data_IF_267678928886
#
_entry.id   IF_267678928886
#
_cell.length_a   1.000
_cell.length_b   1.000
_cell.length_c   1.000
_cell.angle_alpha   90.00
_cell.angle_beta   90.00
_cell.angle_gamma   90.00
#
_symmetry.space_group_name_H-M   'P 1'
#
loop_
_entity.id
_entity.type
_entity.pdbx_description
1 polymer ?
#
# COMPACT_ATOMS: atom_id res chain seq x y z
N UNK A 1 33.73 25.24 -2.89
CA UNK A 1 34.18 24.58 -1.81
C UNK A 1 34.32 22.99 -1.09
N UNK A 2 35.10 22.31 -0.90
CA UNK A 2 34.93 20.98 -0.42
C UNK A 2 34.68 21.58 0.60
N UNK A 3 33.79 21.07 1.67
CA UNK A 3 33.53 20.73 3.05
C UNK A 3 33.36 19.55 3.61
N UNK A 4 33.23 19.72 4.55
CA UNK A 4 32.76 17.86 5.79
C UNK A 4 31.28 17.06 5.35
N UNK A 5 30.57 18.23 4.91
CA UNK A 5 29.51 17.25 3.95
C UNK A 5 29.63 16.37 2.74
N UNK A 6 30.55 16.42 2.31
CA UNK A 6 31.16 15.91 0.52
C UNK A 6 31.96 14.51 0.99
N UNK A 7 32.32 14.69 2.31
CA UNK A 7 32.92 13.54 3.24
C UNK A 7 32.27 12.23 3.55
N UNK A 8 30.77 13.35 4.47
CA UNK A 8 29.97 12.43 4.84
C UNK A 8 29.14 11.59 3.62
N UNK A 9 29.07 12.24 2.97
CA UNK A 9 28.13 11.51 1.47
C UNK A 9 29.12 10.39 1.22
N UNK A 10 30.34 10.45 0.85
CA UNK A 10 31.20 9.86 0.77
C UNK A 10 31.36 8.31 1.28
N UNK A 11 30.88 8.29 2.45
CA UNK A 11 31.00 7.45 3.68
C UNK A 11 29.42 6.42 3.63
N UNK A 12 28.63 7.31 3.37
CA UNK A 12 26.88 6.88 3.17
C UNK A 12 27.26 5.91 1.96
N UNK A 13 27.79 6.15 0.57
CA UNK A 13 27.63 5.79 -0.58
C UNK A 13 28.34 4.46 -0.83
N UNK A 14 29.91 4.27 0.61
CA UNK A 14 30.75 3.42 0.49
C UNK A 14 30.42 2.30 1.68
N UNK A 15 29.60 2.50 2.44
CA UNK A 15 29.26 1.26 3.49
C UNK A 15 28.60 -0.24 3.01
N UNK A 16 29.12 -1.06 2.34
CA UNK A 16 28.84 -2.30 2.40
C UNK A 16 29.32 -3.01 1.09
N UNK A 17 30.42 -3.17 0.29
CA UNK A 17 31.20 -4.09 0.12
C UNK A 17 32.89 -4.19 0.02
N UNK A 18 32.78 -5.08 1.31
CA UNK A 18 34.14 -5.37 1.33
C UNK A 18 34.86 -6.73 1.43
N UNK A 19 35.01 -7.91 0.14
CA UNK A 19 36.16 -8.48 0.03
C UNK A 19 36.56 -9.29 1.24
N UNK A 20 35.86 -10.50 1.15
CA UNK A 20 36.39 -12.08 1.62
C UNK A 20 36.06 -12.80 1.15
N UNK A 21 36.68 -13.98 0.26
CA UNK A 21 36.79 -15.33 -0.59
C UNK A 21 35.64 -16.04 -0.24
N UNK A 22 34.95 -16.92 -1.24
CA UNK A 22 36.06 -17.77 -1.55
C UNK A 22 35.60 -18.32 -2.84
N UNK A 23 35.88 -18.57 -3.82
CA UNK A 23 35.22 -19.88 -4.80
C UNK A 23 34.98 -21.26 -4.31
N UNK A 24 34.26 -21.67 -4.68
CA UNK A 24 33.30 -22.94 -3.96
C UNK A 24 32.29 -23.31 -4.51
N UNK A 25 31.82 -24.26 -5.80
CA UNK A 25 31.29 -25.51 -6.16
C UNK A 25 29.62 -25.08 -5.70
N UNK A 26 29.00 -25.06 -7.03
CA UNK A 26 27.91 -25.31 -7.24
C UNK A 26 26.74 -26.85 -6.65
N UNK A 27 26.00 -26.48 -5.35
CA UNK A 27 25.18 -27.27 -5.29
C UNK A 27 24.01 -26.43 -5.75
N UNK A 28 22.87 -26.80 -6.22
CA UNK A 28 21.48 -26.00 -6.65
C UNK A 28 20.76 -26.28 -5.11
N UNK A 29 19.95 -24.99 -4.60
CA UNK A 29 18.80 -25.43 -3.70
C UNK A 29 17.44 -24.25 -4.84
N UNK A 30 16.17 -25.01 -4.69
CA UNK A 30 15.13 -24.44 -5.50
C UNK A 30 14.98 -23.01 -5.33
N UNK A 31 14.10 -22.60 -6.53
CA UNK A 31 14.39 -20.90 -6.28
C UNK A 31 12.78 -20.86 -4.68
N UNK A 32 13.63 -19.89 -3.65
CA UNK A 32 12.78 -19.49 -2.98
C UNK A 32 11.90 -18.22 -3.76
N UNK A 33 10.23 -18.49 -3.43
CA UNK A 33 9.13 -16.78 -4.27
C UNK A 33 10.03 -15.63 -3.50
N UNK A 34 10.51 -15.00 -4.49
CA UNK A 34 11.36 -13.45 -4.13
C UNK A 34 9.70 -13.57 -4.02
N UNK A 35 9.32 -12.32 -2.93
CA UNK A 35 8.31 -11.28 -3.13
C UNK A 35 8.45 -10.14 -3.66
N UNK A 36 7.38 -9.65 -4.24
CA UNK A 36 7.49 -8.67 -4.76
C UNK A 36 8.25 -6.83 -4.27
N UNK A 37 8.89 -6.36 -4.68
CA UNK A 37 9.55 -5.08 -4.35
C UNK A 37 8.37 -4.76 -3.33
N UNK A 38 8.43 -3.90 -2.07
CA UNK A 38 8.01 -3.30 -1.12
C UNK A 38 7.85 -1.74 -2.03
N UNK A 39 6.35 -1.77 -2.06
CA UNK A 39 6.19 -0.38 -2.13
C UNK A 39 6.46 0.95 -1.25
N UNK A 40 6.84 0.78 -0.10
CA UNK A 40 7.58 1.40 0.79
C UNK A 40 9.01 1.08 0.08
N UNK A 41 9.81 2.21 0.47
CA UNK A 41 11.35 2.48 0.33
C UNK A 41 12.11 1.09 0.78
N UNK A 42 12.95 0.51 0.13
CA UNK A 42 13.59 -0.38 0.89
C UNK A 42 14.26 0.31 2.30
N UNK A 43 14.47 -0.60 3.47
CA UNK A 43 14.64 0.08 5.11
C UNK A 43 15.84 0.85 4.84
N UNK A 44 16.48 1.56 5.49
CA UNK A 44 17.68 2.79 5.57
C UNK A 44 18.85 1.59 5.96
N UNK A 45 18.13 0.46 6.74
CA UNK A 45 19.24 -0.80 7.37
C UNK A 45 18.11 -2.31 7.00
N UNK A 46 19.26 -2.82 6.74
CA UNK A 46 18.32 -4.25 6.31
C UNK A 46 17.85 -5.12 7.72
N UNK A 47 16.61 -5.20 7.10
CA UNK A 47 15.84 -5.45 8.04
C UNK A 47 15.70 -6.83 9.03
N UNK A 48 15.86 -7.00 9.98
CA UNK A 48 16.34 -8.45 10.97
C UNK A 48 15.04 -8.85 11.31
N UNK A 49 14.33 -8.26 11.62
CA UNK A 49 12.50 -8.71 11.80
C UNK A 49 11.54 -9.01 10.64
N UNK A 50 10.65 -9.27 10.36
CA UNK A 50 9.81 -9.27 9.14
C UNK A 50 8.53 -9.17 9.54
N UNK A 51 8.25 -9.31 10.47
CA UNK A 51 6.92 -9.22 11.63
C UNK A 51 6.82 -8.85 13.18
N UNK A 52 5.98 -7.93 12.94
CA UNK A 52 5.75 -7.24 14.50
C UNK A 52 4.63 -7.52 14.92
N UNK A 53 4.43 -8.62 15.98
CA UNK A 53 2.82 -8.69 16.69
C UNK A 53 3.43 -7.90 17.88
N UNK A 54 2.66 -7.20 18.31
CA UNK A 54 2.33 -6.13 19.39
C UNK A 54 1.30 -6.16 20.02
N UNK A 55 1.19 -6.20 21.21
CA UNK A 55 -0.21 -6.17 22.28
C UNK A 55 0.53 -5.63 23.52
N UNK A 56 -0.95 -4.50 23.21
CA UNK A 56 -1.18 -3.21 24.57
C UNK A 56 -2.53 -4.26 25.39
N UNK A 57 -2.13 -4.49 26.47
CA UNK A 57 -2.88 -5.34 27.51
C UNK A 57 -3.76 -4.07 28.15
N UNK A 58 -4.27 -3.48 27.56
CA UNK A 58 -5.47 -2.50 28.62
C UNK A 58 -6.31 -3.52 29.58
N UNK A 59 -6.63 -2.71 30.96
CA UNK A 59 -6.80 -3.42 31.46
C UNK A 59 -6.66 -5.20 32.64
N UNK A 60 -4.78 -4.90 31.79
CA UNK A 60 -4.64 -6.49 32.37
C UNK A 60 -3.96 -5.91 34.03
N UNK A 61 -3.49 -7.47 34.71
CA UNK A 61 -2.93 -6.63 35.90
C UNK A 61 -2.13 -6.04 36.45
N UNK A 62 -1.67 -5.28 36.87
CA UNK A 62 -0.67 -4.29 37.25
C UNK A 62 0.41 -4.24 37.24
N UNK A 63 1.71 -3.93 36.70
CA UNK A 63 2.90 -4.04 36.47
C UNK A 63 3.45 -5.02 37.71
N UNK A 64 3.56 -4.42 38.71
CA UNK A 64 3.71 -4.90 39.97
C UNK A 64 3.20 -6.14 40.64
N UNK A 65 1.94 -6.71 40.15
CA UNK A 65 1.07 -7.64 40.77
C UNK A 65 2.22 -8.87 39.21
N UNK A 66 3.15 -8.18 38.10
CA UNK A 66 3.08 -9.05 36.99
C UNK A 66 4.99 -9.54 37.13
N UNK A 67 5.42 -8.42 37.04
CA UNK A 67 7.20 -8.11 36.77
C UNK A 67 7.70 -7.37 37.11
N UNK A 68 7.05 -6.52 38.18
CA UNK A 68 7.80 -5.50 38.19
C UNK A 68 7.66 -5.83 40.42
N UNK A 69 8.90 -6.58 40.40
CA UNK A 69 8.78 -6.86 41.61
C UNK A 69 9.46 -6.09 43.16
N UNK A 70 8.78 -5.69 44.16
CA UNK A 70 9.25 -3.94 44.75
C UNK A 70 8.91 -4.95 46.06
N UNK A 71 9.90 -5.56 46.62
CA UNK A 71 10.22 -6.17 48.10
C UNK A 71 9.81 -4.92 49.19
N UNK A 72 10.41 -3.97 49.06
CA UNK A 72 10.37 -2.61 50.18
C UNK A 72 8.79 -2.47 50.37
N UNK A 73 7.83 -2.53 49.57
CA UNK A 73 6.40 -2.23 49.57
C UNK A 73 5.91 -3.02 50.70
N UNK A 74 6.38 -4.23 50.91
CA UNK A 74 5.78 -5.10 51.85
C UNK A 74 5.87 -4.63 53.53
N UNK A 75 7.45 -3.98 53.12
CA UNK A 75 7.19 -3.22 54.64
C UNK A 75 7.36 -2.05 55.04
N UNK A 76 6.06 -1.22 54.59
CA UNK A 76 5.27 -0.36 54.45
C UNK A 76 3.80 -0.59 53.99
N UNK A 77 2.77 -1.21 54.46
CA UNK A 77 2.01 -2.16 54.16
C UNK A 77 1.58 -1.40 54.87
N UNK A 78 -0.09 -1.00 54.64
CA UNK A 78 -1.31 0.28 55.17
C UNK A 78 -0.41 1.54 55.55
N UNK A 79 0.49 2.11 55.39
CA UNK A 79 1.33 3.17 55.95
C UNK A 79 0.46 4.25 54.68
N UNK A 80 0.25 5.60 55.10
CA UNK A 80 -0.09 6.37 54.30
C UNK A 80 1.34 6.42 53.70
N UNK A 81 0.57 7.24 52.37
CA UNK A 81 1.38 7.42 51.57
C UNK A 81 2.31 9.20 51.70
N UNK A 82 3.38 9.07 52.24
CA UNK A 82 3.64 10.26 52.45
C UNK A 82 4.35 11.72 51.64
N UNK A 83 4.13 12.85 52.21
CA UNK A 83 3.80 13.90 51.56
C UNK A 83 4.85 13.93 50.46
N UNK A 84 5.84 13.94 50.68
CA UNK A 84 7.12 13.58 50.34
C UNK A 84 7.19 13.21 48.65
N UNK A 85 6.50 12.18 48.24
CA UNK A 85 5.38 11.48 47.14
C UNK A 85 4.78 12.46 46.92
N UNK A 86 4.15 12.79 47.79
CA UNK A 86 2.82 13.73 46.67
C UNK A 86 2.73 14.92 46.08
N UNK A 87 3.33 15.64 46.88
CA UNK A 87 3.82 17.41 46.80
C UNK A 87 3.10 18.20 46.45
N UNK A 88 1.94 17.71 47.24
CA UNK A 88 0.59 18.28 47.15
C UNK A 88 -0.29 17.86 45.54
N UNK A 89 0.59 17.37 45.21
CA UNK A 89 -0.27 17.12 43.59
C UNK A 89 -1.48 16.25 43.84
N UNK A 90 -2.92 16.19 42.89
CA UNK A 90 -4.19 15.15 43.45
C UNK A 90 -3.98 14.04 42.11
N UNK A 91 -4.04 13.26 42.98
CA UNK A 91 -3.94 11.72 42.07
C UNK A 91 -5.10 11.39 41.09
N UNK A 92 -6.12 11.46 41.61
CA UNK A 92 -6.95 11.29 40.50
C UNK A 92 -8.42 11.70 41.23
N UNK A 93 -9.06 11.60 40.17
CA UNK A 93 -10.76 12.55 40.54
C UNK A 93 -11.47 10.71 41.45
N UNK A 94 -10.93 9.73 41.27
CA UNK A 94 -11.64 8.56 41.56
C UNK A 94 -10.68 8.26 43.20
N UNK A 95 -10.34 8.74 43.18
CA UNK A 95 -9.64 8.79 44.82
C UNK A 95 -9.87 9.71 45.58
N UNK A 96 -10.61 11.22 45.01
CA UNK A 96 -11.00 12.30 45.93
C UNK A 96 -11.78 12.57 47.18
N UNK A 97 -12.74 11.25 47.44
CA UNK A 97 -12.91 11.00 49.00
C UNK A 97 -12.55 10.12 49.73
N UNK A 98 -11.25 9.83 49.37
CA UNK A 98 -10.37 9.29 49.82
C UNK A 98 -9.64 10.20 50.88
N UNK A 99 -9.74 9.75 52.33
CA UNK A 99 -9.30 10.59 53.43
C UNK A 99 -7.71 9.99 53.57
N UNK A 100 -7.49 8.62 53.38
CA UNK A 100 -6.14 7.73 53.34
C UNK A 100 -5.71 7.15 52.33
N UNK A 101 -4.39 6.99 51.86
CA UNK A 101 -3.53 6.36 50.67
C UNK A 101 -2.77 5.76 51.01
N UNK A 102 -3.35 4.65 51.48
CA UNK A 102 -2.53 3.67 52.26
C UNK A 102 -1.30 2.92 50.61
N UNK A 103 -0.08 2.60 51.26
CA UNK A 103 0.83 1.21 50.24
C UNK A 103 0.18 0.00 50.25
N UNK A 104 -0.20 0.07 49.52
CA UNK A 104 -0.54 -1.38 49.20
C UNK A 104 0.56 -2.85 48.21
N UNK A 105 1.31 -3.27 48.84
CA UNK A 105 2.21 -4.15 47.99
C UNK A 105 1.28 -5.68 47.01
N UNK A 106 2.07 -6.13 46.38
CA UNK A 106 1.59 -6.85 45.52
C UNK A 106 1.20 -8.11 46.72
N UNK A 107 0.42 -9.05 46.34
CA UNK A 107 -0.19 -10.35 47.18
C UNK A 107 0.54 -11.12 46.29
N UNK A 108 0.55 -11.46 45.20
CA UNK A 108 1.40 -12.23 44.84
C UNK A 108 2.95 -13.03 45.06
N UNK A 109 3.27 -13.65 45.04
CA UNK A 109 3.94 -14.76 45.43
C UNK A 109 5.03 -14.30 44.28
N UNK A 110 6.12 -13.63 44.33
CA UNK A 110 7.11 -13.88 42.78
C UNK A 110 8.68 -14.71 43.29
N UNK A 111 9.05 -15.26 42.07
CA UNK A 111 10.37 -16.53 42.27
C UNK A 111 11.50 -15.69 40.80
N UNK A 112 12.57 -15.76 40.98
CA UNK A 112 13.67 -15.11 40.23
C UNK A 112 13.75 -16.16 39.36
N UNK A 113 13.61 -16.25 37.96
CA UNK A 113 14.19 -17.16 36.92
C UNK A 113 15.05 -16.46 35.82
N UNK A 114 16.04 -17.44 35.63
CA UNK A 114 17.47 -17.54 34.89
C UNK A 114 17.36 -16.80 33.81
N UNK A 115 17.63 -15.69 32.81
CA UNK A 115 17.26 -15.48 31.98
C UNK A 115 19.08 -15.22 30.96
N UNK A 116 19.30 -14.50 29.98
CA UNK A 116 20.77 -14.63 29.49
C UNK A 116 21.53 -13.30 30.16
N UNK A 117 20.86 -12.82 31.23
CA UNK A 117 21.59 -12.01 32.26
C UNK A 117 21.35 -11.74 33.13
N UNK A 118 20.81 -10.90 33.90
CA UNK A 118 20.88 -11.17 35.90
C UNK A 118 19.88 -11.68 36.27
N UNK A 119 18.93 -12.69 35.44
CA UNK A 119 17.83 -13.19 36.00
C UNK A 119 17.00 -12.04 35.88
N UNK A 120 14.86 -12.70 36.07
CA UNK A 120 14.12 -11.94 36.47
C UNK A 120 13.45 -12.39 36.95
N UNK A 121 12.27 -11.65 37.82
CA UNK A 121 11.33 -11.42 39.00
C UNK A 121 9.93 -11.69 38.09
N UNK A 122 9.43 -13.02 38.08
CA UNK A 122 8.09 -13.36 37.38
C UNK A 122 7.25 -13.50 38.91
N UNK A 123 5.86 -12.68 38.98
CA UNK A 123 4.71 -12.75 39.58
C UNK A 123 4.56 -14.70 39.34
N UNK A 124 3.97 -15.50 40.12
CA UNK A 124 3.30 -16.91 40.37
C UNK A 124 1.66 -16.62 39.19
N UNK A 125 1.62 -15.83 39.06
CA UNK A 125 0.29 -15.77 37.89
C UNK A 125 0.74 -15.68 36.64
N UNK A 126 1.98 -16.37 36.02
CA UNK A 126 2.89 -16.01 35.00
C UNK A 126 3.51 -17.20 34.83
N UNK A 127 2.97 -18.47 35.23
CA UNK A 127 3.80 -19.36 35.19
C UNK A 127 4.34 -20.03 34.02
N UNK A 128 3.67 -20.06 32.92
CA UNK A 128 3.98 -20.44 31.56
C UNK A 128 4.80 -19.20 30.76
N UNK A 129 4.78 -17.77 30.88
CA UNK A 129 5.30 -16.93 30.52
C UNK A 129 6.87 -17.37 31.03
N UNK A 130 6.87 -17.79 32.83
CA UNK A 130 8.02 -17.75 33.55
C UNK A 130 9.65 -18.47 32.92
N UNK A 131 8.77 -19.86 32.06
CA UNK A 131 9.68 -20.70 31.98
C UNK A 131 10.52 -20.29 30.49
N UNK A 132 10.20 -19.23 29.69
CA UNK A 132 10.32 -18.72 28.82
C UNK A 132 11.09 -17.17 29.15
N UNK A 133 11.57 -16.74 30.35
CA UNK A 133 12.43 -16.06 30.93
C UNK A 133 13.73 -15.82 30.17
N UNK A 134 14.58 -16.78 29.40
CA UNK A 134 15.28 -17.16 28.70
C UNK A 134 15.44 -15.83 27.32
N UNK A 135 14.11 -16.26 26.96
CA UNK A 135 13.81 -16.06 25.90
C UNK A 135 13.42 -14.61 25.10
N UNK A 136 12.78 -13.83 26.36
CA UNK A 136 12.05 -13.05 26.57
C UNK A 136 12.72 -11.23 27.09
N UNK A 137 12.98 -10.59 26.37
CA UNK A 137 13.63 -9.17 27.06
C UNK A 137 12.55 -8.46 27.52
N UNK A 138 13.25 -8.28 28.92
CA UNK A 138 12.29 -7.27 29.71
C UNK A 138 13.18 -5.85 29.43
N UNK A 139 11.95 -4.90 29.56
CA UNK A 139 12.70 -3.65 29.73
C UNK A 139 12.32 -2.38 30.78
N UNK A 140 12.78 -2.28 31.34
CA UNK A 140 12.02 -1.58 32.77
C UNK A 140 12.96 -0.18 32.68
N UNK A 141 12.74 0.30 31.09
CA UNK A 141 13.51 1.57 31.54
C UNK A 141 12.53 2.76 31.58
N UNK A 142 11.04 2.55 31.14
CA UNK A 142 9.92 3.80 30.98
C UNK A 142 9.65 4.34 32.77
N UNK A 143 9.40 5.80 31.88
CA UNK A 143 9.34 6.18 33.45
C UNK A 143 8.24 7.78 33.11
N UNK A 144 7.31 7.78 33.62
CA UNK A 144 6.18 8.90 33.06
C UNK A 144 5.54 9.01 34.32
N UNK A 145 5.43 10.88 34.03
CA UNK A 145 5.08 11.72 35.09
C UNK A 145 3.01 11.59 35.05
N UNK A 146 2.81 10.58 33.76
CA UNK A 146 0.88 10.64 33.77
C UNK A 146 0.83 9.47 34.96
N UNK A 147 -0.64 9.92 35.70
CA UNK A 147 -0.76 9.28 36.48
C UNK A 147 -2.29 8.70 36.03
N UNK A 148 -2.82 9.14 35.01
CA UNK A 148 -4.05 8.64 34.31
C UNK A 148 -3.71 7.50 33.03
N UNK A 149 -4.72 7.03 33.02
CA UNK A 149 -4.12 5.82 32.03
C UNK A 149 -4.14 6.49 30.51
N UNK A 150 -4.98 7.01 30.01
CA UNK A 150 -5.52 7.74 28.72
C UNK A 150 -3.64 8.57 28.27
N UNK A 151 -3.28 9.69 29.15
CA UNK A 151 -2.01 9.55 28.77
C UNK A 151 -0.37 9.13 28.78
N UNK A 152 -1.16 7.81 29.95
CA UNK A 152 0.11 7.21 30.15
C UNK A 152 0.10 5.86 28.69
N UNK A 153 -0.90 5.72 28.22
CA UNK A 153 -0.87 4.87 27.25
C UNK A 153 -0.42 5.72 25.92
N UNK A 154 -0.63 7.24 25.75
CA UNK A 154 -0.44 7.90 24.63
C UNK A 154 1.31 7.80 25.16
N UNK A 155 1.39 8.04 26.11
CA UNK A 155 2.78 8.43 25.98
C UNK A 155 4.04 7.40 25.99
N UNK A 156 3.42 5.64 26.10
CA UNK A 156 3.85 4.33 25.61
C UNK A 156 3.94 4.42 24.55
N UNK A 157 2.56 4.86 23.58
CA UNK A 157 2.47 4.55 22.32
C UNK A 157 3.67 5.29 21.28
N UNK A 158 3.35 6.57 21.81
CA UNK A 158 4.10 7.50 21.15
C UNK A 158 4.89 8.55 21.58
N UNK A 159 5.87 7.74 23.05
CA UNK A 159 6.82 8.84 23.48
C UNK A 159 6.24 9.92 24.23
N UNK A 160 5.04 10.65 23.86
CA UNK A 160 4.59 11.74 24.66
C UNK A 160 3.26 11.75 25.08
N UNK A 161 3.01 12.31 26.45
CA UNK A 161 1.54 12.49 27.19
C UNK A 161 0.89 13.35 25.91
N UNK A 162 0.89 13.92 25.01
CA UNK A 162 0.52 14.78 23.95
C UNK A 162 0.45 13.86 22.93
N UNK A 163 -1.21 13.98 22.56
CA UNK A 163 -1.41 13.32 20.82
C UNK A 163 -0.46 14.14 19.81
N UNK A 164 -0.52 13.43 18.48
CA UNK A 164 0.08 13.91 17.66
C UNK A 164 1.15 13.79 16.65
N UNK A 165 1.92 12.52 18.05
CA UNK A 165 3.08 12.35 17.94
C UNK A 165 2.92 10.60 16.63
N UNK A 166 3.82 10.25 16.08
CA UNK A 166 3.37 8.95 15.41
C UNK A 166 3.37 7.41 16.66
N UNK A 167 2.47 6.52 16.45
CA UNK A 167 2.41 5.60 17.58
C UNK A 167 3.71 4.69 17.00
N UNK A 168 3.82 3.27 17.90
CA UNK A 168 4.89 2.39 17.91
C UNK A 168 4.99 2.09 16.38
N UNK A 169 3.09 1.08 16.19
CA UNK A 169 2.68 0.65 15.07
C UNK A 169 3.05 1.36 13.66
N UNK A 170 3.03 2.95 13.24
CA UNK A 170 3.14 3.56 12.87
C UNK A 170 4.89 3.44 12.67
N UNK A 171 5.76 3.82 13.58
CA UNK A 171 6.93 3.58 13.51
C UNK A 171 7.87 2.31 13.23
N UNK A 172 6.48 1.53 13.53
CA UNK A 172 7.23 -0.13 12.79
C UNK A 172 7.43 0.01 11.21
N UNK A 173 6.09 0.49 10.70
CA UNK A 173 5.34 0.34 9.07
C UNK A 173 6.00 1.37 8.64
N UNK A 174 6.62 2.43 8.87
CA UNK A 174 7.70 3.62 8.55
C UNK A 174 9.17 2.69 8.05
N UNK A 175 9.52 1.97 9.63
CA UNK A 175 11.14 0.97 9.24
C UNK A 175 10.98 -0.33 8.81
N UNK A 176 9.86 -0.60 8.66
CA UNK A 176 10.41 -1.75 8.19
C UNK A 176 9.65 -2.09 6.93
N UNK A 177 8.76 -1.20 6.51
CA UNK A 177 7.59 -1.16 4.47
C UNK A 177 6.58 -1.89 4.92
N UNK A 178 6.40 -2.43 3.84
CA UNK A 178 5.38 -3.29 3.65
C UNK A 178 5.98 -4.52 2.42
N UNK A 179 5.50 -5.82 3.18
CA UNK A 179 5.60 -7.18 2.75
C UNK A 179 4.58 -7.63 1.32
N UNK A 180 3.85 -6.39 1.92
CA UNK A 180 2.33 -6.70 0.30
C UNK A 180 2.09 -5.70 0.02
N UNK A 181 1.21 -5.48 -1.07
CA UNK A 181 0.42 -4.44 -2.05
C UNK A 181 -1.10 -4.34 -1.51
N UNK A 182 -1.39 -5.42 -1.22
CA UNK A 182 -3.27 -5.23 -1.06
C UNK A 182 -3.51 -5.12 0.60
N UNK A 183 -2.66 -5.16 1.17
CA UNK A 183 -3.08 -4.67 2.72
C UNK A 183 -2.61 -3.97 3.19
N UNK A 184 -3.07 -3.73 4.72
CA UNK A 184 -2.26 -2.61 5.07
C UNK A 184 -1.80 -2.97 5.79
N UNK A 185 -0.37 -2.51 6.07
CA UNK A 185 1.05 -2.47 6.43
C UNK A 185 0.51 -2.93 8.42
N UNK A 186 0.13 -1.83 8.47
CA UNK A 186 -0.27 -1.66 10.47
C UNK A 186 -2.12 -1.88 10.25
N UNK A 187 -2.04 -3.21 11.00
CA UNK A 187 -3.42 -3.78 11.35
C UNK A 187 -3.56 -3.53 12.82
N UNK A 188 -4.56 -2.96 13.15
CA UNK A 188 -5.29 -2.87 14.69
C UNK A 188 -6.14 -3.69 15.41
N UNK A 189 -6.19 -4.58 15.86
CA UNK A 189 -7.08 -5.91 16.28
C UNK A 189 -7.60 -5.47 17.58
N UNK A 190 -8.79 -5.31 18.13
CA UNK A 190 -9.51 -4.60 19.47
C UNK A 190 -10.16 -6.48 19.87
N UNK A 191 -9.90 -6.41 20.87
CA UNK A 191 -10.78 -7.35 21.39
C UNK A 191 -11.91 -6.91 22.06
N UNK A 192 -12.77 -7.87 22.01
CA UNK A 192 -14.28 -7.36 22.18
C UNK A 192 -14.35 -8.11 23.52
N UNK A 193 -14.68 -7.72 24.74
CA UNK A 193 -14.63 -8.83 26.07
C UNK A 193 -15.93 -8.46 26.59
N UNK A 194 -16.67 -9.21 28.02
CA UNK A 194 -17.65 -9.02 28.53
C UNK A 194 -17.00 -8.12 29.71
N UNK A 195 -18.48 -6.68 29.92
CA UNK A 195 -17.81 -6.06 31.06
C UNK A 195 -17.39 -4.49 30.56
N UNK A 196 -16.95 -3.57 31.74
CA UNK A 196 -17.04 -2.33 31.78
C UNK A 196 -16.02 -2.21 30.89
N UNK A 197 -16.01 -2.15 29.59
CA UNK A 197 -14.48 -2.27 28.44
C UNK A 197 -14.47 -0.43 28.56
N UNK A 198 -12.81 -0.02 28.83
CA UNK A 198 -12.75 1.14 28.60
C UNK A 198 -12.53 1.79 27.22
N UNK A 199 -12.70 2.88 26.67
CA UNK A 199 -12.95 3.22 25.64
C UNK A 199 -11.57 3.64 24.96
N UNK A 200 -10.85 2.40 24.18
CA UNK A 200 -9.76 2.80 23.28
C UNK A 200 -9.99 3.88 22.29
N UNK A 201 -8.49 5.13 22.48
CA UNK A 201 -8.92 6.07 21.26
C UNK A 201 -8.18 5.58 19.67
N UNK A 202 -8.95 5.63 19.09
CA UNK A 202 -8.25 5.82 17.81
C UNK A 202 -6.38 6.29 17.50
N UNK A 203 -6.19 7.42 18.73
CA UNK A 203 -4.93 8.10 18.92
C UNK A 203 -3.63 7.48 19.04
N UNK A 204 -4.27 6.19 19.50
CA UNK A 204 -2.82 5.20 20.14
C UNK A 204 -2.36 4.38 18.74
N UNK A 205 -2.86 4.35 17.68
CA UNK A 205 -2.68 3.94 16.28
C UNK A 205 -2.49 5.01 15.21
N UNK A 206 -2.34 6.28 15.78
CA UNK A 206 -2.45 7.32 14.30
C UNK A 206 -0.69 7.37 14.32
N UNK A 207 -1.06 7.85 12.81
CA UNK A 207 0.17 8.00 12.53
C UNK A 207 0.76 9.57 12.47
N UNK A 208 0.62 10.17 13.40
CA UNK A 208 0.83 11.51 13.68
C UNK A 208 1.73 12.35 12.69
N UNK A 209 2.52 13.01 12.22
CA UNK A 209 3.34 13.44 11.14
C UNK A 209 3.82 12.63 10.21
N UNK A 210 4.14 11.26 10.34
CA UNK A 210 4.09 10.41 8.80
C UNK A 210 2.69 10.41 8.14
N UNK A 211 3.36 10.18 7.04
CA UNK A 211 2.48 9.72 5.81
C UNK A 211 1.27 8.50 6.37
N UNK A 212 0.35 9.31 6.03
CA UNK A 212 -1.16 8.63 6.34
C UNK A 212 -1.36 7.31 5.92
N UNK A 213 -0.18 6.51 5.05
CA UNK A 213 -0.05 5.15 4.43
C UNK A 213 0.50 4.55 5.78
N UNK A 214 1.09 4.81 6.90
CA UNK A 214 1.15 4.21 8.21
C UNK A 214 0.58 4.50 9.28
N UNK A 215 -0.97 5.28 8.86
CA UNK A 215 -1.74 4.88 9.54
C UNK A 215 -2.59 3.69 9.81
N UNK A 216 -2.98 3.39 11.46
CA UNK A 216 -3.60 2.04 11.87
C UNK A 216 -4.60 2.06 11.42
N UNK A 217 -5.01 0.61 10.69
CA UNK A 217 -5.80 0.06 10.30
C UNK A 217 -6.41 -0.91 10.87
N UNK A 218 -7.86 -0.52 11.80
CA UNK A 218 -8.63 -0.97 12.89
C UNK A 218 -9.83 -1.74 12.43
N UNK A 219 -9.26 -3.56 12.29
CA UNK A 219 -10.46 -4.17 12.12
C UNK A 219 -11.14 -4.26 13.26
N UNK A 220 -12.59 -4.40 12.44
CA UNK A 220 -13.87 -4.27 13.92
C UNK A 220 -14.10 -6.80 13.97
N UNK A 221 -14.48 -7.16 14.96
CA UNK A 221 -15.17 -7.96 15.06
C UNK A 221 -16.45 -8.05 14.44
N UNK A 222 -16.87 -8.32 13.38
CA UNK A 222 -17.83 -8.54 12.90
C UNK A 222 -18.16 -9.29 11.05
N UNK A 223 -19.17 -9.03 10.43
CA UNK A 223 -19.13 -9.05 9.00
C UNK A 223 -18.43 -8.29 8.21
N UNK A 224 -18.23 -7.12 8.56
CA UNK A 224 -17.34 -6.06 7.87
C UNK A 224 -16.36 -5.20 8.87
N UNK A 225 -15.29 -6.01 8.47
CA UNK A 225 -14.09 -5.95 9.90
C UNK A 225 -13.19 -4.56 9.04
N UNK A 226 -13.78 -4.08 8.01
CA UNK A 226 -13.24 -2.65 7.49
C UNK A 226 -14.63 -1.80 7.65
N UNK A 227 -14.99 -0.46 7.93
CA UNK A 227 -16.13 0.39 7.71
C UNK A 227 -16.43 0.57 6.52
N UNK A 228 -17.59 0.56 6.19
CA UNK A 228 -17.75 1.22 4.24
C UNK A 228 -16.62 0.10 3.50
N UNK A 229 -16.56 -1.02 3.54
CA UNK A 229 -15.48 -1.72 2.52
C UNK A 229 -16.81 -2.14 1.91
N UNK A 230 -17.89 -2.75 2.16
CA UNK A 230 -18.84 -3.05 1.56
C UNK A 230 -19.76 -2.23 0.70
N UNK A 231 -20.37 -2.77 -0.22
CA UNK A 231 -21.31 -1.79 -1.24
C UNK A 231 -22.70 -1.32 -0.31
N UNK A 232 -23.04 -0.48 0.25
CA UNK A 232 -24.57 -0.05 0.78
C UNK A 232 -25.64 -0.74 -0.09
N UNK A 233 -26.48 -1.27 0.79
CA UNK A 233 -27.86 -1.81 0.08
C UNK A 233 -28.25 -0.79 -1.22
N UNK A 234 -28.92 -1.17 -2.43
CA UNK A 234 -29.20 -0.44 -3.60
C UNK A 234 -27.92 0.32 -4.02
N UNK A 235 -26.68 0.37 -3.54
CA UNK A 235 -25.45 0.78 -4.40
C UNK A 235 -25.04 -0.28 -5.60
N UNK A 236 -25.06 0.09 -6.74
CA UNK A 236 -24.67 -1.33 -7.57
C UNK A 236 -22.89 -1.05 -7.41
N UNK A 237 -22.21 -2.29 -7.21
CA UNK A 237 -20.59 -2.12 -7.66
C UNK A 237 -20.39 -0.76 -8.48
N UNK A 238 -20.81 -0.53 -9.95
CA UNK A 238 -20.33 0.69 -10.43
C UNK A 238 -20.99 1.95 -9.85
N UNK A 239 -21.91 2.11 -9.42
CA UNK A 239 -22.26 3.25 -8.34
C UNK A 239 -21.19 3.49 -7.59
N UNK A 240 -21.00 2.69 -7.07
CA UNK A 240 -19.76 3.46 -6.30
C UNK A 240 -18.26 2.60 -6.52
N UNK A 241 -18.12 2.31 -7.52
CA UNK A 241 -17.11 2.96 -8.70
C UNK A 241 -17.38 4.36 -9.13
N UNK A 242 -18.29 4.59 -9.86
CA UNK A 242 -18.38 5.83 -10.43
C UNK A 242 -17.83 7.35 -8.92
N UNK A 243 -18.77 6.95 -7.67
CA UNK A 243 -18.88 7.22 -6.91
C UNK A 243 -16.84 7.69 -6.25
N UNK A 244 -15.93 6.76 -6.05
CA UNK A 244 -14.98 7.14 -5.93
C UNK A 244 -13.88 7.24 -6.71
N UNK A 245 -14.35 6.82 -8.04
CA UNK A 245 -13.49 7.61 -9.42
C UNK A 245 -13.80 9.65 -9.06
N UNK A 246 -14.83 9.65 -9.16
CA UNK A 246 -15.15 11.40 -8.61
C UNK A 246 -14.59 11.80 -7.17
N UNK A 247 -14.93 11.37 -6.61
CA UNK A 247 -13.98 11.19 -5.05
C UNK A 247 -12.29 11.51 -5.60
N UNK A 248 -11.44 10.68 -6.38
CA UNK A 248 -10.33 10.41 -7.03
C UNK A 248 -10.06 11.66 -7.53
N UNK A 249 -11.46 12.27 -8.64
CA UNK A 249 -10.64 13.16 -9.50
C UNK A 249 -10.43 14.89 -9.00
N UNK A 250 -11.35 14.63 -8.00
CA UNK A 250 -12.33 15.71 -7.04
C UNK A 250 -10.64 16.02 -6.02
N UNK A 251 -9.97 15.10 -5.69
CA UNK A 251 -8.73 15.12 -4.71
C UNK A 251 -7.40 15.35 -5.08
N UNK A 252 -7.46 14.77 -6.61
CA UNK A 252 -6.34 15.15 -7.67
C UNK A 252 -6.33 16.23 -8.28
N UNK A 253 -7.32 17.40 -8.31
CA UNK A 253 -8.17 18.36 -8.74
C UNK A 253 -7.37 19.51 -7.27
N UNK A 254 -7.39 19.14 -5.94
CA UNK A 254 -7.37 19.56 -4.97
C UNK A 254 -6.22 20.04 -4.45
N UNK A 255 -5.23 18.50 -4.76
CA UNK A 255 -3.67 18.10 -4.72
C UNK A 255 -2.98 19.12 -5.96
N UNK A 256 -3.47 19.43 -7.03
CA UNK A 256 -2.93 20.04 -7.99
C UNK A 256 -3.16 21.97 -7.72
N UNK A 257 -4.05 21.68 -6.73
CA UNK A 257 -4.55 23.38 -6.25
C UNK A 257 -3.75 24.23 -4.83
N UNK A 258 -3.36 22.59 -4.22
CA UNK A 258 -3.30 23.16 -2.59
C UNK A 258 -1.84 22.29 -2.54
N UNK A 259 -0.82 22.05 -3.39
CA UNK A 259 0.17 21.17 -3.28
C UNK A 259 0.23 20.69 -1.51
N UNK A 260 -0.82 20.28 -1.42
CA UNK A 260 -0.80 19.65 0.27
C UNK A 260 0.04 17.65 -0.05
N UNK A 261 1.13 17.92 0.52
CA UNK A 261 1.81 16.38 0.33
C UNK A 261 0.40 15.00 1.21
N UNK A 262 -0.34 15.54 1.94
CA UNK A 262 -1.23 14.89 2.60
C UNK A 262 -2.63 14.41 1.30
N UNK A 263 -3.35 15.18 0.59
CA UNK A 263 -3.61 15.04 -0.55
C UNK A 263 -2.92 14.24 -1.50
N UNK A 264 -1.59 13.99 -1.66
CA UNK A 264 -0.80 13.45 -2.49
C UNK A 264 -1.01 11.85 -1.99
N UNK A 265 -0.51 12.33 -0.53
CA UNK A 265 -0.77 10.19 0.46
C UNK A 265 -2.23 9.86 0.17
N UNK A 266 -3.17 10.68 -0.05
CA UNK A 266 -4.47 10.07 -0.09
C UNK A 266 -4.89 9.31 -1.51
N UNK A 267 -4.33 10.09 -2.10
CA UNK A 267 -4.23 9.39 -3.82
C UNK A 267 -3.54 8.01 -4.17
N UNK A 268 -2.31 8.16 -3.42
CA UNK A 268 -1.52 6.77 -3.24
C UNK A 268 -2.03 5.78 -2.25
N UNK A 269 -2.92 5.87 -1.39
CA UNK A 269 -3.02 4.92 -0.59
C UNK A 269 -4.61 4.40 -1.44
N UNK A 270 -5.49 5.29 -2.72
CA UNK A 270 -6.19 4.71 -3.45
C UNK A 270 -5.83 4.37 -4.77
N UNK A 271 -4.83 4.29 -5.23
CA UNK A 271 -4.18 3.84 -6.46
C UNK A 271 -3.43 2.61 -5.70
N UNK A 272 -3.18 2.29 -4.54
CA UNK A 272 -2.89 0.68 -4.02
C UNK A 272 -4.23 -0.10 -4.03
N UNK A 273 -5.20 0.38 -3.38
CA UNK A 273 -6.34 -0.13 -3.49
C UNK A 273 -6.85 -0.76 -5.09
N UNK A 274 -6.50 -0.17 -6.18
CA UNK A 274 -6.67 -0.53 -7.26
C UNK A 274 -5.72 -1.08 -7.88
N UNK A 275 -4.39 -1.43 -7.18
CA UNK A 275 -3.00 -1.90 -8.05
C UNK A 275 -2.12 -1.13 -9.07
N UNK A 276 -2.40 0.34 -8.99
CA UNK A 276 -1.70 0.88 -10.26
C UNK A 276 -0.04 0.87 -10.17
N UNK A 277 0.19 0.86 -8.64
CA UNK A 277 1.97 1.23 -8.80
C UNK A 277 2.29 -0.51 -8.68
N UNK A 278 1.67 -1.46 -8.62
CA UNK A 278 1.85 -2.82 -8.95
C UNK A 278 2.11 -3.28 -10.46
N UNK A 279 0.92 -2.03 -11.24
CA UNK A 279 1.63 -2.46 -12.91
C UNK A 279 2.95 -1.46 -13.48
N UNK A 280 2.98 -0.54 -12.82
CA UNK A 280 3.58 0.21 -13.50
C UNK A 280 5.07 -0.55 -12.60
N UNK A 281 5.32 -1.02 -11.40
CA UNK A 281 6.91 -1.94 -10.62
C UNK A 281 6.76 -3.32 -11.96
N UNK A 282 6.09 -3.93 -12.50
CA UNK A 282 5.95 -4.97 -13.31
C UNK A 282 6.65 -4.41 -14.72
N UNK A 283 5.93 -3.41 -15.52
CA UNK A 283 6.53 -2.97 -16.41
C UNK A 283 7.73 -2.41 -16.33
N UNK A 284 8.50 -1.62 -15.35
CA UNK A 284 9.67 -1.42 -15.02
C UNK A 284 10.89 -2.99 -14.69
N UNK A 285 10.12 -3.88 -14.58
CA UNK A 285 11.00 -5.25 -14.53
C UNK A 285 11.08 -5.34 -15.62
N UNK A 286 10.41 -5.62 -16.49
CA UNK A 286 9.73 -6.00 -17.93
C UNK A 286 11.01 -5.35 -19.01
N UNK A 287 11.42 -4.21 -18.61
CA UNK A 287 12.23 -3.27 -19.30
C UNK A 287 11.32 -2.22 -20.04
N UNK A 288 10.28 -1.79 -19.89
CA UNK A 288 9.47 -1.69 -20.70
C UNK A 288 9.35 0.45 -20.90
N UNK A 289 9.13 0.94 -21.49
CA UNK A 289 9.71 2.47 -21.64
C UNK A 289 8.73 3.15 -21.37
N UNK A 290 6.80 2.51 -21.09
CA UNK A 290 5.62 3.42 -21.10
C UNK A 290 5.75 4.14 -19.67
N UNK A 291 5.30 5.84 -20.34
CA UNK A 291 5.19 6.59 -19.57
C UNK A 291 4.79 6.93 -18.40
N UNK A 292 5.80 7.61 -17.52
CA UNK A 292 5.59 7.57 -16.12
C UNK A 292 4.38 8.30 -15.66
N UNK A 293 3.52 8.61 -16.51
CA UNK A 293 2.05 9.49 -16.18
C UNK A 293 0.76 8.74 -17.22
N UNK A 294 0.94 7.30 -17.46
CA UNK A 294 -0.19 6.67 -17.87
C UNK A 294 -1.48 6.68 -17.00
N UNK A 295 -2.64 6.37 -17.14
CA UNK A 295 -3.81 5.83 -16.95
C UNK A 295 -3.77 4.06 -16.70
N UNK A 296 -5.09 3.58 -15.68
CA UNK A 296 -5.59 2.06 -15.48
C UNK A 296 -5.34 1.23 -16.85
N UNK A 297 -6.23 2.00 -18.06
CA UNK A 297 -6.43 1.30 -18.95
C UNK A 297 -5.38 1.30 -20.07
N UNK A 298 -4.15 1.95 -19.91
CA UNK A 298 -2.81 1.99 -20.68
C UNK A 298 -1.96 1.29 -20.15
N UNK A 299 -1.89 1.11 -18.38
CA UNK A 299 -0.55 0.48 -18.27
C UNK A 299 -1.31 -1.13 -18.58
N UNK A 300 -2.80 -1.11 -18.53
CA UNK A 300 -3.33 -2.84 -18.22
C UNK A 300 -3.10 -3.35 -19.94
N UNK A 301 -2.77 -2.27 -20.78
CA UNK A 301 -2.51 -2.79 -22.21
C UNK A 301 -1.24 -3.18 -22.59
N UNK A 302 -0.42 -2.29 -22.06
CA UNK A 302 0.89 -2.60 -21.86
C UNK A 302 1.49 -3.65 -21.51
N UNK A 303 1.24 -3.91 -20.20
CA UNK A 303 1.10 -5.25 -19.31
C UNK A 303 0.96 -6.50 -20.35
N UNK A 304 -0.64 -6.69 -20.85
CA UNK A 304 -1.07 -7.52 -22.15
C UNK A 304 0.16 -7.37 -22.98
N UNK A 305 0.57 -6.75 -23.70
CA UNK A 305 1.56 -6.45 -24.72
C UNK A 305 2.90 -7.51 -24.30
N UNK A 306 3.40 -6.78 -23.31
CA UNK A 306 4.61 -7.22 -22.33
C UNK A 306 4.92 -8.81 -22.38
N UNK A 307 3.31 -9.57 -21.54
CA UNK A 307 3.09 -10.94 -20.97
C UNK A 307 2.11 -11.59 -21.69
N UNK A 308 1.05 -11.37 -22.72
CA UNK A 308 0.21 -12.07 -22.85
C UNK A 308 0.72 -12.13 -24.46
N UNK A 309 0.77 -11.30 -25.22
CA UNK A 309 0.68 -10.79 -26.52
C UNK A 309 1.21 -12.12 -27.46
N UNK A 310 2.55 -12.22 -27.16
CA UNK A 310 3.62 -13.42 -27.94
C UNK A 310 2.97 -14.83 -27.01
N UNK A 311 2.38 -15.04 -26.61
CA UNK A 311 1.63 -16.32 -26.12
C UNK A 311 0.58 -16.98 -26.45
N UNK A 312 -0.47 -16.38 -27.80
CA UNK A 312 -1.43 -15.81 -28.15
C UNK A 312 -1.16 -16.93 -29.70
N UNK A 313 -0.76 -18.08 -29.22
CA UNK A 313 -0.36 -19.18 -30.92
C UNK A 313 -1.63 -19.09 -31.72
N UNK A 314 -2.51 -19.91 -31.03
CA UNK A 314 -3.89 -20.12 -31.57
C UNK A 314 -4.60 -19.21 -32.25
N UNK A 315 -5.73 -19.03 -32.96
CA UNK A 315 -6.44 -17.63 -33.31
C UNK A 315 -7.28 -17.46 -31.66
N UNK A 316 -7.25 -15.95 -31.08
CA UNK A 316 -7.58 -15.91 -29.66
C UNK A 316 -8.10 -14.54 -29.78
N UNK A 317 -9.13 -14.39 -29.87
CA UNK A 317 -10.01 -13.15 -29.64
C UNK A 317 -10.06 -12.71 -27.84
N UNK A 318 -8.90 -11.41 -28.37
CA UNK A 318 -8.81 -10.82 -26.45
C UNK A 318 -10.23 -9.49 -26.34
N UNK A 319 -10.99 -9.43 -25.77
CA UNK A 319 -11.95 -8.73 -26.01
C UNK A 319 -11.81 -7.55 -25.00
N UNK A 320 -12.85 -6.53 -24.57
CA UNK A 320 -13.27 -5.87 -23.64
C UNK A 320 -12.00 -5.26 -23.30
N UNK A 321 -11.58 -4.43 -23.82
CA UNK A 321 -10.91 -3.05 -23.57
C UNK A 321 -10.93 -1.66 -23.34
N UNK A 322 -10.16 -1.26 -22.04
CA UNK A 322 -10.76 -0.24 -21.64
C UNK A 322 -10.70 1.20 -22.56
N UNK A 323 -11.91 1.83 -22.31
CA UNK A 323 -12.41 3.32 -22.38
C UNK A 323 -10.99 4.16 -22.88
N UNK A 324 -10.07 4.36 -21.95
CA UNK A 324 -8.80 4.95 -21.96
C UNK A 324 -7.83 4.29 -23.71
N UNK A 325 -7.55 3.40 -23.67
CA UNK A 325 -6.91 3.20 -24.96
C UNK A 325 -7.96 2.87 -26.42
N UNK A 326 -9.34 3.07 -26.09
CA UNK A 326 -9.96 2.94 -27.02
C UNK A 326 -10.97 3.96 -28.04
N UNK A 327 -10.61 5.10 -28.39
CA UNK A 327 -11.06 6.78 -28.10
C UNK A 327 -12.14 6.60 -29.39
N UNK A 328 -12.20 5.48 -30.23
CA UNK A 328 -13.53 5.12 -31.26
C UNK A 328 -14.79 4.29 -30.89
N UNK A 329 -14.46 3.46 -29.99
CA UNK A 329 -15.02 2.19 -29.64
C UNK A 329 -15.91 2.38 -28.94
N UNK A 330 -17.35 2.19 -28.71
CA UNK A 330 -18.77 2.46 -28.47
C UNK A 330 -18.31 1.75 -26.89
N UNK A 331 -18.37 2.45 -25.65
CA UNK A 331 -18.62 1.97 -24.13
C UNK A 331 -19.46 0.88 -24.50
N UNK A 332 -19.46 -0.11 -23.23
CA UNK A 332 -20.51 -1.13 -22.76
C UNK A 332 -21.36 -0.53 -22.31
N UNK A 333 -22.66 -1.52 -22.56
CA UNK A 333 -24.03 -0.59 -21.82
C UNK A 333 -23.94 -1.04 -20.03
N UNK A 334 -22.91 -2.33 -20.11
CA UNK A 334 -23.15 -2.89 -18.62
C UNK A 334 -22.12 -3.58 -18.06
N UNK A 335 -20.99 -2.68 -18.49
CA UNK A 335 -19.53 -3.04 -18.02
C UNK A 335 -18.77 -1.19 -18.15
N UNK A 336 -19.02 -0.35 -17.23
CA UNK A 336 -18.49 0.95 -17.15
C UNK A 336 -16.89 0.95 -17.10
N UNK A 337 -16.22 2.01 -17.79
CA UNK A 337 -15.18 2.21 -17.90
C UNK A 337 -14.20 0.70 -19.47
N UNK A 338 -15.41 -0.15 -19.92
CA UNK A 338 -14.71 -1.28 -20.95
C UNK A 338 -15.96 -0.62 -22.18
N UNK A 339 -15.14 -1.24 -23.55
CA UNK A 339 -15.54 -0.46 -24.63
C UNK A 339 -15.69 -2.38 -25.19
N UNK A 340 -16.72 -2.06 -26.18
CA UNK A 340 -16.96 -3.37 -27.14
C UNK A 340 -16.48 -3.49 -28.17
N UNK A 341 -14.99 -3.55 -27.46
CA UNK A 341 -13.60 -3.67 -28.46
C UNK A 341 -12.96 -5.36 -28.71
N UNK A 342 -12.54 -5.73 -29.69
CA UNK A 342 -11.93 -7.08 -29.82
C UNK A 342 -10.85 -6.61 -30.85
N UNK A 343 -9.48 -7.29 -30.40
CA UNK A 343 -8.36 -8.06 -31.21
C UNK A 343 -8.21 -9.46 -31.27
N UNK A 344 -7.90 -9.50 -32.46
CA UNK A 344 -7.45 -11.18 -32.88
C UNK A 344 -6.25 -11.11 -32.69
N UNK A 345 -5.81 -12.20 -32.49
CA UNK A 345 -4.14 -12.58 -32.29
C UNK A 345 -3.87 -13.74 -32.61
N UNK A 346 -3.14 -14.33 -33.70
CA UNK A 346 -2.53 -15.50 -34.45
C UNK A 346 -0.99 -15.36 -34.65
N UNK A 347 -0.54 -16.41 -33.43
CA UNK A 347 1.04 -17.02 -34.11
C UNK A 347 1.70 -15.95 -32.96
N UNK A 348 1.06 -15.17 -32.14
CA UNK A 348 1.90 -14.05 -31.38
C UNK A 348 1.37 -12.80 -31.91
N UNK A 349 0.67 -12.31 -33.09
CA UNK A 349 0.60 -11.23 -33.63
C UNK A 349 -1.18 -10.72 -33.85
N UNK A 350 -1.45 -9.79 -33.65
CA UNK A 350 -2.27 -8.80 -33.78
C UNK A 350 -2.48 -8.84 -35.66
N UNK A 351 -3.76 -9.38 -35.85
CA UNK A 351 -4.11 -9.68 -37.04
C UNK A 351 -5.53 -9.03 -37.54
N UNK A 352 -6.95 -8.49 -36.67
CA UNK A 352 -7.48 -7.67 -36.92
C UNK A 352 -8.15 -6.95 -35.57
N UNK A 353 -8.92 -5.98 -35.51
CA UNK A 353 -9.41 -5.42 -34.48
C UNK A 353 -10.27 -4.51 -35.08
N UNK A 354 -11.51 -5.12 -34.00
CA UNK A 354 -12.92 -4.55 -34.82
C UNK A 354 -13.57 -4.22 -33.24
N UNK A 355 -14.81 -3.00 -33.31
CA UNK A 355 -15.60 -2.71 -32.13
C UNK A 355 -16.91 -2.20 -32.93
N UNK A 356 -17.77 -2.04 -31.65
CA UNK A 356 -18.84 -1.63 -32.27
C UNK A 356 -18.54 0.13 -32.12
N UNK A 357 -19.05 0.65 -33.05
CA UNK A 357 -18.53 1.96 -33.50
C UNK A 357 -19.01 2.98 -32.60
N UNK A 358 -18.32 4.14 -31.99
CA UNK A 358 -19.01 5.03 -30.98
C UNK A 358 -19.60 6.02 -31.91
N UNK A 359 -21.51 5.91 -31.90
CA UNK A 359 -21.67 7.01 -33.01
C UNK A 359 -22.53 7.91 -32.27
N UNK A 360 -22.27 7.94 -30.34
CA UNK A 360 -22.29 9.49 -29.56
C UNK A 360 -22.15 10.81 -29.94
N UNK A 361 -21.91 11.85 -30.35
CA UNK A 361 -21.04 13.18 -31.40
C UNK A 361 -20.25 13.37 -29.58
N UNK A 362 -21.22 13.31 -28.20
CA UNK A 362 -20.94 14.46 -27.13
C UNK A 362 -19.80 13.48 -26.50
N UNK A 363 -20.06 12.25 -26.81
CA UNK A 363 -18.84 11.28 -26.08
C UNK A 363 -17.74 11.26 -27.17
N UNK A 364 -17.51 10.95 -28.34
CA UNK A 364 -17.08 11.14 -29.50
C UNK A 364 -15.71 12.67 -29.27
N UNK A 365 -16.64 13.54 -29.15
CA UNK A 365 -15.82 14.64 -29.15
C UNK A 365 -15.13 14.81 -28.40
N UNK A 366 -15.58 14.47 -26.62
CA UNK A 366 -15.26 14.04 -25.23
C UNK A 366 -13.56 13.59 -25.50
N UNK A 367 -13.89 12.47 -25.97
CA UNK A 367 -12.67 11.66 -26.23
C UNK A 367 -11.64 11.65 -27.20
N UNK A 368 -11.87 12.73 -28.46
CA UNK A 368 -10.73 13.56 -28.98
C UNK A 368 -10.28 14.81 -28.13
N UNK A 369 -10.56 15.33 -27.07
CA UNK A 369 -10.27 16.54 -26.43
C UNK A 369 -9.20 15.58 -25.40
N UNK A 370 -9.32 14.38 -25.02
CA UNK A 370 -8.47 13.78 -24.31
C UNK A 370 -7.47 13.63 -24.97
N UNK A 371 -7.25 13.27 -26.43
CA UNK A 371 -6.49 12.11 -27.17
C UNK A 371 -5.56 14.01 -27.79
N UNK A 372 -6.37 14.85 -27.81
CA UNK A 372 -5.36 16.29 -27.95
C UNK A 372 -4.30 16.43 -26.79
N UNK A 373 -4.83 16.45 -25.44
CA UNK A 373 -4.16 16.63 -24.30
C UNK A 373 -3.08 15.46 -23.96
N UNK A 374 -3.64 14.62 -24.60
CA UNK A 374 -2.21 13.46 -24.69
C UNK A 374 -1.46 13.88 -25.32
N UNK A 375 -1.84 14.48 -26.80
CA UNK A 375 -0.74 14.56 -27.29
C UNK A 375 -0.51 15.65 -27.49
N UNK A 376 -0.67 16.75 -26.57
CA UNK A 376 0.13 18.20 -26.03
C UNK A 376 1.28 17.67 -24.73
N UNK A 377 1.01 16.81 -23.92
CA UNK A 377 1.36 16.29 -22.94
C UNK A 377 2.59 15.16 -23.87
N UNK A 378 2.88 14.79 -24.97
CA UNK A 378 4.11 14.65 -25.73
C UNK A 378 3.71 13.45 -26.44
N UNK A 379 2.43 12.49 -26.64
CA UNK A 379 2.20 11.38 -27.31
C UNK A 379 2.00 11.70 -28.86
N UNK A 380 2.83 11.22 -30.06
CA UNK A 380 3.02 11.25 -31.10
C UNK A 380 1.78 10.62 -31.61
N UNK A 381 1.58 9.69 -31.02
CA UNK A 381 0.70 8.88 -31.76
C UNK A 381 -1.09 9.06 -31.49
N UNK A 382 -1.21 10.30 -30.50
CA UNK A 382 -2.71 10.04 -29.96
C UNK A 382 -3.13 11.06 -30.96
N UNK A 383 -4.69 11.40 -31.47
CA UNK A 383 -5.33 11.45 -32.50
C UNK A 383 -5.79 12.99 -32.56
N UNK A 384 -5.89 13.54 -33.74
CA UNK A 384 -6.40 15.26 -33.72
C UNK A 384 -7.53 15.09 -33.31
N UNK A 385 -8.16 16.60 -32.93
CA UNK A 385 -9.95 16.41 -32.96
C UNK A 385 -10.00 16.96 -34.57
N UNK A 386 -11.02 15.88 -35.04
CA UNK A 386 -11.51 16.16 -36.17
C UNK A 386 -13.00 16.34 -36.38
N UNK A 387 -13.22 18.16 -36.68
CA UNK A 387 -14.44 18.87 -36.06
C UNK A 387 -15.34 18.13 -37.53
N UNK A 388 -15.03 17.73 -38.44
CA UNK A 388 -15.89 17.07 -39.71
C UNK A 388 -16.51 15.96 -39.38
N UNK A 389 -15.87 15.03 -38.71
CA UNK A 389 -15.87 13.64 -38.04
C UNK A 389 -17.14 14.06 -37.13
N UNK A 390 -16.77 14.94 -36.22
CA UNK A 390 -18.02 14.79 -34.83
C UNK A 390 -18.94 15.48 -35.64
N UNK A 391 -19.50 16.77 -36.69
CA UNK A 391 -20.24 17.14 -37.26
C UNK A 391 -20.97 15.95 -38.37
N UNK A 392 -20.38 14.69 -38.76
CA UNK A 392 -20.80 13.92 -39.32
C UNK A 392 -21.44 13.11 -38.69
N UNK A 393 -21.51 12.66 -37.30
CA UNK A 393 -22.30 12.16 -36.40
C UNK A 393 -23.38 12.53 -35.96
N UNK A 394 -23.36 14.05 -35.41
CA UNK A 394 -24.42 15.27 -35.31
C UNK A 394 -25.23 14.87 -36.21
N UNK A 395 -25.37 14.52 -37.48
CA UNK A 395 -26.26 13.65 -38.43
C UNK A 395 -27.15 12.54 -38.29
N UNK A 396 -26.16 11.74 -37.56
CA UNK A 396 -26.89 10.50 -37.06
C UNK A 396 -26.29 9.48 -37.68
N UNK A 397 -25.34 8.65 -37.01
CA UNK A 397 -24.68 7.65 -37.79
C UNK A 397 -25.06 6.44 -36.55
N UNK A 398 -25.82 5.40 -37.93
CA UNK A 398 -27.16 4.21 -37.20
C UNK A 398 -25.75 3.69 -36.26
N UNK A 399 -26.64 2.54 -35.60
CA UNK A 399 -25.30 1.29 -34.32
C UNK A 399 -24.64 0.46 -35.82
N UNK A 400 -23.64 0.81 -35.46
CA UNK A 400 -22.79 0.09 -36.65
C UNK A 400 -21.13 -0.51 -35.71
N UNK A 401 -20.96 -1.62 -36.87
CA UNK A 401 -20.08 -2.25 -36.55
C UNK A 401 -18.60 -1.65 -37.00
N UNK A 402 -16.98 -2.05 -36.58
CA UNK A 402 -16.13 -1.45 -37.50
C UNK A 402 -15.03 -2.51 -37.78
N UNK A 403 -14.10 -3.63 -38.54
CA UNK A 403 -13.62 -4.13 -38.58
C UNK A 403 -12.34 -3.83 -39.37
N UNK A 404 -11.18 -3.84 -39.14
CA UNK A 404 -9.92 -3.68 -39.54
C UNK A 404 -9.22 -4.66 -40.18
N UNK A 405 -8.50 -5.69 -40.74
CA UNK A 405 -7.93 -6.93 -40.99
C UNK A 405 -6.54 -6.33 -41.66
N UNK A 406 -5.76 -7.23 -40.81
CA UNK A 406 -4.34 -6.61 -41.33
C UNK A 406 -3.99 -7.03 -42.71
N UNK A 407 -4.31 -7.34 -43.90
CA UNK A 407 -3.96 -8.10 -45.20
C UNK A 407 -2.81 -8.85 -44.78
N UNK A 408 -1.71 -7.89 -45.18
CA UNK A 408 -0.42 -8.51 -44.94
C UNK A 408 -0.03 -9.61 -44.30
N UNK A 409 -0.30 -9.70 -42.83
CA UNK A 409 -0.63 -10.36 -42.24
C UNK A 409 -1.40 -11.50 -42.46
N UNK A 410 -2.39 -11.40 -42.40
CA UNK A 410 -3.13 -12.64 -42.83
C UNK A 410 -2.75 -13.50 -43.89
N UNK A 411 -1.96 -13.02 -44.87
CA UNK A 411 -0.84 -13.63 -46.49
C UNK A 411 -0.19 -14.11 -45.87
N UNK A 412 1.04 -13.58 -44.49
CA UNK A 412 2.07 -14.19 -43.98
C UNK A 412 1.53 -15.70 -43.55
N UNK A 413 0.42 -15.82 -42.83
CA UNK A 413 -0.26 -16.48 -42.04
C UNK A 413 -0.81 -17.68 -43.47
N UNK A 414 -1.10 -17.50 -44.14
CA UNK A 414 -1.76 -18.34 -45.33
C UNK A 414 -0.64 -19.13 -46.34
N UNK A 415 1.24 -18.34 -46.33
CA UNK A 415 1.58 -18.46 -46.83
C UNK A 415 3.07 -18.97 -46.30
N UNK A 416 2.92 -19.45 -45.01
CA UNK A 416 3.74 -19.74 -44.00
C UNK A 416 4.99 -18.78 -44.50
N UNK A 417 5.10 -17.33 -44.63
CA UNK A 417 5.99 -16.20 -44.54
C UNK A 417 6.41 -15.54 -43.34
N UNK A 418 7.84 -16.11 -43.34
CA UNK A 418 8.25 -15.72 -41.68
C UNK A 418 8.41 -13.94 -41.62
N UNK A 419 8.19 -13.34 -43.13
CA UNK A 419 8.70 -11.78 -43.28
C UNK A 419 8.05 -11.16 -43.58
N UNK A 420 7.12 -9.92 -43.42
CA UNK A 420 6.10 -8.95 -44.50
C UNK A 420 6.83 -8.62 -45.61
N UNK A 421 7.98 -8.47 -46.22
CA UNK A 421 8.98 -8.53 -47.19
C UNK A 421 8.54 -9.49 -47.69
N UNK A 422 8.08 -10.70 -47.19
CA UNK A 422 8.13 -11.99 -48.35
C UNK A 422 6.88 -11.78 -49.42
N UNK A 423 6.05 -11.02 -48.44
CA UNK A 423 4.54 -10.79 -48.91
C UNK A 423 4.11 -9.54 -49.80
N UNK A 424 4.93 -8.97 -49.65
CA UNK A 424 4.97 -7.72 -50.81
C UNK A 424 6.20 -7.39 -51.55
N UNK A 425 5.55 -7.25 -52.71
CA UNK A 425 6.38 -7.40 -54.02
C UNK A 425 7.60 -6.46 -53.94
N UNK A 426 7.17 -5.10 -53.55
CA UNK A 426 8.68 -3.96 -52.95
C UNK A 426 8.29 -3.46 -52.06
N UNK A 427 8.87 -4.14 -51.01
CA UNK A 427 9.00 -3.75 -49.61
C UNK A 427 9.84 -2.76 -49.54
N UNK A 428 9.43 -1.53 -48.51
CA UNK A 428 10.68 -0.47 -48.29
C UNK A 428 11.72 -0.71 -47.90
N UNK A 429 12.78 -0.64 -48.83
CA UNK A 429 13.91 -0.78 -47.82
C UNK A 429 15.05 0.62 -47.69
N UNK A 430 15.77 0.02 -46.39
CA UNK A 430 16.98 0.98 -46.38
C UNK A 430 17.53 1.88 -47.76
N UNK A 431 17.87 3.05 -48.09
CA UNK A 431 18.78 3.35 -48.28
C UNK A 431 20.26 3.01 -48.78
N UNK A 432 21.16 2.63 -49.38
CA UNK A 432 22.36 2.60 -49.13
C UNK A 432 23.06 3.66 -48.94
N UNK A 433 23.81 3.73 -47.99
CA UNK A 433 25.22 4.72 -47.54
C UNK A 433 25.69 4.73 -48.77
N UNK A 434 26.19 5.91 -49.51
CA UNK A 434 27.35 6.37 -50.34
C UNK A 434 28.33 5.98 -49.85
N UNK A 435 28.92 5.31 -50.14
CA UNK A 435 30.84 5.85 -49.18
C UNK A 435 31.35 7.14 -49.80
#
# INVERSE_FOLDING_TARGET
GAGLGSLALSSLARGGDSLVRSMGTARGTAPTLALPPSALPSPHFPARAKRVIYMHMEGAPSQIDLFDYKPGLRRRFNQDLPDSIRQGQRITGMTSGQTRLPVAPSIFRFSRYANRQDGVWISELMPHTARLASEICFIHSMHTDAINHEPGITFFQTGNQQPGRPCFGSWVSYGLGSANANLPTFVVLITQGFGNMQALSARFWDSGFLPSEHQGCKLRAGADPVLFLNDPPGVTREDRRRMLDLVGELNQREAERTLDPEVRARIEARARELGWPSLHAELARLGSTHAQESGLGALQLALFEELVESKLVQPTYIVDYPVEVSPLARASDTRPGITERFELYIAGRETANGFSELNDPEDQAARFLEQVKARQAGDEEAMYYDADYIRALEYGMPPAAGCGVGVDRFVMLLTDAPSIRDVLLFPHMRPEERG
#
